data_IF_606169633772
#
_entry.id   IF_606169633772
#
_cell.length_a   1.000
_cell.length_b   1.000
_cell.length_c   1.000
_cell.angle_alpha   90.00
_cell.angle_beta   90.00
_cell.angle_gamma   90.00
#
_symmetry.space_group_name_H-M   'P 1'
#
loop_
_entity.id
_entity.type
_entity.pdbx_description
1 polymer ?
#
# COMPACT_ATOMS: atom_id res chain seq x y z
N UNK A 1 9.55 2.35 28.67
CA UNK A 1 8.97 0.64 28.17
C UNK A 1 8.63 1.21 26.98
N UNK A 2 9.47 0.45 26.26
CA UNK A 2 8.48 0.41 24.56
C UNK A 2 8.24 -0.55 24.23
N UNK A 3 6.75 -0.59 24.02
CA UNK A 3 6.18 -2.10 23.77
C UNK A 3 6.97 -2.86 22.46
N UNK A 4 6.48 -4.05 22.39
CA UNK A 4 6.97 -4.66 21.47
C UNK A 4 5.66 -4.46 20.23
N UNK A 5 6.15 -4.45 18.93
CA UNK A 5 5.81 -4.25 17.99
C UNK A 5 4.37 -5.71 18.22
N UNK A 6 3.69 -5.81 17.49
CA UNK A 6 2.74 -6.91 17.76
C UNK A 6 2.54 -6.92 15.46
N UNK A 7 2.57 -7.91 15.39
CA UNK A 7 2.09 -8.49 14.49
C UNK A 7 0.50 -8.85 14.10
N UNK A 8 -0.44 -8.34 13.02
CA UNK A 8 -1.74 -8.77 12.72
C UNK A 8 -1.91 -9.63 11.80
N UNK A 9 -1.79 -10.71 11.67
CA UNK A 9 -2.43 -11.92 10.57
C UNK A 9 -3.00 -11.43 10.34
N UNK A 10 -3.76 -11.56 8.70
CA UNK A 10 -4.93 -12.06 8.57
C UNK A 10 -5.88 -10.52 8.24
N UNK A 11 -4.87 -9.39 8.46
CA UNK A 11 -5.27 -8.03 7.83
C UNK A 11 -6.23 -7.83 6.96
N UNK A 12 -7.07 -7.02 6.55
CA UNK A 12 -7.72 -6.81 5.44
C UNK A 12 -8.32 -5.96 5.81
N UNK A 13 -7.99 -4.88 4.13
CA UNK A 13 -8.88 -3.45 4.25
C UNK A 13 -9.98 -3.51 4.24
N UNK A 14 -10.67 -4.65 3.31
CA UNK A 14 -12.10 -4.48 3.45
C UNK A 14 -12.78 -5.26 4.70
N UNK A 15 -12.00 -5.61 6.15
CA UNK A 15 -12.64 -5.76 7.21
C UNK A 15 -12.90 -4.22 7.96
N UNK A 16 -12.39 -2.92 7.16
CA UNK A 16 -12.40 -1.69 8.41
C UNK A 16 -13.59 -1.25 6.89
N UNK A 17 -13.93 -1.79 6.13
CA UNK A 17 -14.98 -0.75 5.21
C UNK A 17 -16.37 -0.73 5.37
N UNK A 18 -16.91 0.29 5.95
CA UNK A 18 -18.40 0.26 6.66
C UNK A 18 -19.21 0.27 5.57
N UNK A 19 -20.76 -0.25 6.17
CA UNK A 19 -21.74 -1.20 5.46
C UNK A 19 -21.92 -0.24 3.97
N UNK A 20 -22.17 0.85 4.62
CA UNK A 20 -22.70 2.28 3.68
C UNK A 20 -22.16 2.39 2.15
N UNK A 21 -20.88 2.49 2.61
CA UNK A 21 -19.35 2.88 1.90
C UNK A 21 -19.40 1.53 1.03
N UNK A 22 -19.89 0.53 0.99
CA UNK A 22 -19.50 -0.87 0.43
C UNK A 22 -21.26 -0.61 -0.31
N UNK A 23 -22.04 -0.38 -0.37
CA UNK A 23 -23.12 -0.47 -1.20
C UNK A 23 -23.13 1.06 -1.87
N UNK A 24 -22.91 2.64 -1.37
CA UNK A 24 -22.12 3.41 -2.39
C UNK A 24 -21.60 3.06 -3.31
N UNK A 25 -20.14 2.28 -3.31
CA UNK A 25 -19.67 2.25 -4.00
C UNK A 25 -20.11 1.12 -4.91
N UNK A 26 -20.72 0.14 -4.62
CA UNK A 26 -21.48 -0.56 -5.49
C UNK A 26 -22.50 0.23 -6.46
N UNK A 27 -22.65 1.23 -6.25
CA UNK A 27 -23.96 1.83 -6.77
C UNK A 27 -23.09 2.60 -7.93
N UNK A 28 -21.99 3.64 -7.73
CA UNK A 28 -21.10 4.02 -8.90
C UNK A 28 -20.80 2.76 -10.01
N UNK A 29 -20.45 1.47 -9.35
CA UNK A 29 -20.32 0.83 -10.49
C UNK A 29 -21.46 0.98 -12.16
N UNK A 30 -22.21 1.46 -12.07
CA UNK A 30 -23.34 1.66 -13.16
C UNK A 30 -23.57 2.99 -13.87
N UNK A 31 -22.58 3.63 -13.29
CA UNK A 31 -22.08 4.91 -13.82
C UNK A 31 -21.42 4.80 -14.69
N UNK A 32 -21.73 5.26 -16.32
CA UNK A 32 -21.31 5.20 -17.27
C UNK A 32 -19.85 5.41 -17.25
N UNK A 33 -18.70 5.07 -17.72
CA UNK A 33 -17.25 5.98 -18.21
C UNK A 33 -16.76 5.92 -16.98
N UNK A 34 -17.25 6.03 -15.84
CA UNK A 34 -17.10 6.31 -14.29
C UNK A 34 -15.60 5.46 -13.83
N UNK A 35 -15.24 3.94 -14.24
CA UNK A 35 -14.68 3.00 -14.21
C UNK A 35 -13.43 3.53 -14.79
N UNK A 36 -13.57 3.10 -15.93
CA UNK A 36 -12.26 3.59 -16.99
C UNK A 36 -11.57 5.08 -16.80
N UNK A 37 -12.37 5.98 -16.18
CA UNK A 37 -11.89 7.44 -16.28
C UNK A 37 -10.96 7.38 -15.13
N UNK A 38 -11.56 6.56 -13.42
CA UNK A 38 -11.32 6.61 -12.79
C UNK A 38 -9.62 6.22 -13.11
N UNK A 39 -9.60 4.99 -13.23
CA UNK A 39 -8.42 4.12 -13.62
C UNK A 39 -7.39 4.55 -14.12
N UNK A 40 -7.67 5.57 -15.33
CA UNK A 40 -7.12 6.30 -16.12
C UNK A 40 -6.20 7.65 -15.21
N UNK A 41 -6.63 8.36 -14.08
CA UNK A 41 -6.21 8.88 -13.58
C UNK A 41 -5.26 8.25 -11.92
N UNK A 42 -5.76 7.16 -11.39
CA UNK A 42 -5.36 6.43 -10.38
C UNK A 42 -3.97 5.92 -11.07
N UNK A 43 -3.98 4.62 -12.13
CA UNK A 43 -2.84 4.47 -12.55
C UNK A 43 -1.82 4.89 -13.11
N UNK A 44 -2.20 5.68 -14.22
CA UNK A 44 -1.44 6.31 -15.40
C UNK A 44 -0.96 7.67 -14.88
N UNK A 45 -1.20 8.30 -13.79
CA UNK A 45 -0.37 9.37 -13.45
C UNK A 45 -0.35 9.59 -12.10
N UNK A 46 -0.73 9.40 -11.19
CA UNK A 46 -0.24 9.33 -9.91
C UNK A 46 0.41 8.33 -9.40
N UNK A 47 0.25 7.01 -9.76
CA UNK A 47 1.22 5.92 -9.27
C UNK A 47 2.77 5.71 -9.74
N UNK A 48 2.45 5.88 -11.22
CA UNK A 48 3.55 6.26 -11.98
C UNK A 48 4.41 7.07 -11.45
N UNK A 49 3.85 8.52 -11.49
CA UNK A 49 4.93 9.58 -10.98
C UNK A 49 5.04 9.42 -9.28
N UNK A 50 4.47 9.09 -8.80
CA UNK A 50 5.26 8.78 -7.32
C UNK A 50 6.35 7.46 -7.35
N UNK A 51 5.95 6.79 -8.34
CA UNK A 51 7.09 5.59 -8.28
C UNK A 51 8.08 5.90 -8.98
N UNK A 52 8.09 6.69 -9.87
CA UNK A 52 9.31 8.04 -10.58
C UNK A 52 9.88 8.81 -9.71
N UNK A 53 8.77 9.40 -9.05
CA UNK A 53 9.96 10.21 -7.53
C UNK A 53 10.32 9.36 -6.94
N UNK A 54 9.84 8.54 -6.41
CA UNK A 54 10.78 7.25 -5.69
C UNK A 54 11.82 7.15 -5.67
N UNK A 55 12.41 6.30 -6.98
CA UNK A 55 13.35 5.72 -7.60
C UNK A 55 13.92 7.08 -7.95
N UNK A 56 13.89 7.87 -8.46
CA UNK A 56 14.90 9.63 -8.78
C UNK A 56 15.26 9.85 -7.27
N UNK A 57 14.79 10.08 -6.62
CA UNK A 57 14.97 11.07 -4.83
C UNK A 57 15.35 9.35 -3.77
N UNK A 58 15.38 8.41 -3.86
CA UNK A 58 15.48 7.10 -3.08
C UNK A 58 17.00 6.16 -3.26
N UNK A 59 17.57 6.12 -2.44
CA UNK A 59 18.49 4.93 -2.63
C UNK A 59 17.80 4.03 -1.66
N UNK A 60 18.17 2.50 -2.68
CA UNK A 60 17.81 1.50 -2.41
C UNK A 60 18.73 0.69 -1.49
N UNK A 61 18.43 0.30 -0.39
CA UNK A 61 19.16 -0.96 0.34
C UNK A 61 18.92 -2.31 0.54
N UNK A 62 20.05 -3.02 0.44
CA UNK A 62 19.89 -4.34 0.81
C UNK A 62 20.01 -4.73 1.97
N UNK A 63 19.85 -6.21 2.27
CA UNK A 63 19.91 -6.29 3.88
C UNK A 63 21.79 -6.20 4.15
N UNK A 64 22.09 -5.59 3.50
CA UNK A 64 23.83 -5.94 3.70
C UNK A 64 24.54 -4.56 3.41
N UNK A 65 23.71 -3.91 2.99
CA UNK A 65 24.06 -2.44 2.88
C UNK A 65 23.75 -1.79 4.07
N UNK A 66 22.01 -1.68 4.37
CA UNK A 66 21.62 -0.92 5.35
C UNK A 66 20.86 -2.07 6.55
N UNK A 67 21.70 -3.06 6.93
CA UNK A 67 20.34 -4.63 7.50
C UNK A 67 20.31 -3.78 9.10
N UNK A 68 20.38 -2.65 9.76
CA UNK A 68 19.69 -2.25 10.79
C UNK A 68 18.10 -1.70 10.07
N UNK A 69 18.37 -0.66 9.18
CA UNK A 69 16.80 -0.06 8.62
C UNK A 69 16.13 -1.19 7.81
N UNK A 70 16.57 -2.01 7.00
CA UNK A 70 16.33 -3.13 6.41
C UNK A 70 15.21 -4.04 7.62
N UNK A 71 15.76 -4.37 8.59
CA UNK A 71 14.89 -5.24 9.54
C UNK A 71 14.19 -4.48 9.99
N UNK A 72 14.07 -3.42 10.02
CA UNK A 72 12.88 -2.22 10.38
C UNK A 72 12.09 -2.28 9.40
N UNK A 73 12.47 -2.17 8.38
CA UNK A 73 11.11 -1.97 7.13
C UNK A 73 10.61 -3.91 7.01
N UNK A 74 11.45 -4.80 7.07
CA UNK A 74 11.07 -6.09 7.07
C UNK A 74 9.89 -6.36 8.11
N UNK A 75 10.44 -5.73 9.42
CA UNK A 75 9.27 -5.82 10.50
C UNK A 75 7.78 -5.37 10.51
N UNK A 76 8.24 -3.56 9.57
CA UNK A 76 7.11 -3.11 9.07
C UNK A 76 6.06 -3.76 8.68
N UNK A 77 6.46 -4.26 7.21
CA UNK A 77 5.74 -5.39 6.49
C UNK A 77 5.44 -6.39 7.20
N UNK A 78 5.78 -7.11 8.22
CA UNK A 78 5.35 -8.06 8.83
C UNK A 78 3.80 -7.28 9.63
N UNK A 79 4.33 -6.02 9.95
CA UNK A 79 3.15 -5.60 11.09
C UNK A 79 2.27 -5.54 10.52
N UNK A 80 1.90 -5.13 9.03
CA UNK A 80 0.98 -4.56 8.31
C UNK A 80 0.49 -5.59 7.55
N UNK A 81 1.01 -7.09 7.84
CA UNK A 81 0.74 -8.26 7.31
C UNK A 81 0.71 -7.96 5.77
N UNK A 82 1.73 -7.57 4.72
CA UNK A 82 2.20 -7.40 3.57
C UNK A 82 2.88 -8.63 2.85
N UNK A 83 2.28 -9.56 2.09
CA UNK A 83 2.90 -10.62 1.74
C UNK A 83 4.10 -10.37 0.92
N UNK A 84 4.09 -9.71 0.29
CA UNK A 84 5.76 -9.04 -0.77
C UNK A 84 6.37 -7.89 0.13
N UNK A 85 7.42 -7.88 0.15
CA UNK A 85 7.98 -6.63 0.69
C UNK A 85 8.34 -5.59 -0.46
N UNK A 86 7.62 -4.59 -0.19
CA UNK A 86 7.45 -3.37 -1.59
C UNK A 86 8.66 -2.74 -2.26
N UNK A 87 8.51 -2.60 -3.39
CA UNK A 87 9.63 -2.29 -4.00
C UNK A 87 9.69 -0.78 -4.14
N UNK A 88 10.48 -0.22 -3.32
CA UNK A 88 10.73 1.19 -2.45
C UNK A 88 12.33 1.62 -2.85
#
# INVERSE_FOLDING_TARGET
MVEEPREFPGLSPAAFQHHLDIQATANLQNVPLLAPVLTAISSSIFERQMRLASIANTVRLGPHQGGSLYRKFEKAAAILDIPDLPDI
#
